data_IF_314367221949
#
_entry.id   IF_314367221949
#
_cell.length_a   1.000
_cell.length_b   1.000
_cell.length_c   1.000
_cell.angle_alpha   90.00
_cell.angle_beta   90.00
_cell.angle_gamma   90.00
#
_symmetry.space_group_name_H-M   'P 1'
#
loop_
_entity.id
_entity.type
_entity.pdbx_description
1 polymer ?
#
# COMPACT_ATOMS: atom_id res chain seq x y z
N UNK A 1 9.30 -27.14 4.89
CA UNK A 1 9.90 -25.92 4.85
C UNK A 1 8.90 -24.37 4.96
N UNK A 2 9.04 -23.68 5.91
CA UNK A 2 8.09 -22.86 5.75
C UNK A 2 7.82 -21.64 4.50
N UNK A 3 6.97 -21.35 3.75
CA UNK A 3 6.95 -20.78 2.58
C UNK A 3 7.29 -18.98 2.84
N UNK A 4 8.19 -18.52 3.18
CA UNK A 4 8.70 -17.59 3.43
C UNK A 4 7.77 -16.13 2.71
N UNK A 5 7.66 -16.35 1.65
CA UNK A 5 6.86 -15.37 0.86
C UNK A 5 5.49 -15.27 1.63
N UNK A 6 5.14 -16.37 1.77
CA UNK A 6 3.30 -16.00 2.67
C UNK A 6 3.66 -15.87 3.60
N UNK A 7 4.66 -16.42 4.63
CA UNK A 7 4.72 -15.39 5.68
C UNK A 7 5.10 -14.05 5.76
N UNK A 8 5.90 -13.39 4.83
CA UNK A 8 5.99 -12.03 5.06
C UNK A 8 4.92 -11.37 4.56
N UNK A 9 3.76 -12.01 3.88
CA UNK A 9 2.77 -11.34 3.14
C UNK A 9 1.82 -11.32 4.34
N UNK A 10 1.85 -12.71 4.86
CA UNK A 10 0.81 -12.89 6.32
C UNK A 10 1.08 -11.77 7.70
N UNK A 11 3.08 -11.43 7.93
CA UNK A 11 3.37 -10.20 8.78
C UNK A 11 2.72 -8.98 8.19
N UNK A 12 2.92 -8.68 7.35
CA UNK A 12 2.52 -7.31 6.61
C UNK A 12 0.91 -6.98 7.01
N UNK A 13 0.26 -8.02 6.60
CA UNK A 13 -1.48 -8.11 6.34
C UNK A 13 -1.89 -8.06 8.16
N UNK A 14 -0.99 -8.92 9.22
CA UNK A 14 -0.84 -8.81 10.48
C UNK A 14 -0.27 -7.35 11.61
N UNK A 15 0.66 -6.94 10.42
CA UNK A 15 1.28 -5.15 11.16
C UNK A 15 2.53 -6.13 11.94
N UNK A 16 2.94 -7.24 11.94
CA UNK A 16 3.81 -7.61 12.39
C UNK A 16 5.13 -7.29 12.39
N UNK A 17 5.72 -6.26 12.67
CA UNK A 17 7.11 -5.39 12.53
C UNK A 17 7.67 -6.33 13.33
N UNK A 18 7.96 -6.94 13.92
CA UNK A 18 9.29 -8.05 14.51
C UNK A 18 9.51 -9.18 13.34
N UNK A 19 8.39 -9.86 12.99
CA UNK A 19 8.75 -10.90 11.88
C UNK A 19 8.82 -10.53 10.29
N UNK A 20 8.48 -8.70 10.07
CA UNK A 20 8.62 -8.49 8.61
C UNK A 20 10.31 -8.05 9.06
N UNK A 21 10.86 -7.66 9.78
CA UNK A 21 12.10 -7.48 10.09
C UNK A 21 13.06 -8.53 9.72
N UNK A 22 12.75 -9.65 10.91
CA UNK A 22 13.57 -10.31 10.78
C UNK A 22 13.57 -11.88 9.39
N UNK A 23 12.06 -11.52 8.44
CA UNK A 23 12.50 -12.14 7.33
C UNK A 23 13.18 -11.08 6.35
N UNK A 24 12.88 -9.79 6.28
CA UNK A 24 13.93 -9.03 5.37
C UNK A 24 15.46 -9.25 5.67
N UNK A 25 15.88 -9.76 6.92
CA UNK A 25 17.33 -9.44 6.93
C UNK A 25 17.45 -10.71 6.71
N UNK A 26 16.61 -12.04 6.13
CA UNK A 26 17.56 -13.05 5.83
C UNK A 26 17.59 -12.79 4.42
N UNK A 27 16.48 -12.52 3.31
CA UNK A 27 16.29 -12.05 2.46
C UNK A 27 15.32 -10.48 1.74
N UNK A 28 16.46 -10.10 1.51
CA UNK A 28 15.83 -8.50 1.07
C UNK A 28 14.64 -8.55 -0.14
N UNK A 29 14.52 -9.81 -1.27
CA UNK A 29 14.17 -9.63 -2.26
C UNK A 29 12.68 -10.20 -1.78
N UNK A 30 12.14 -10.27 -0.70
CA UNK A 30 11.14 -10.37 0.04
C UNK A 30 10.23 -9.39 -0.35
N UNK A 31 10.50 -7.95 -0.93
CA UNK A 31 10.18 -6.49 -1.01
C UNK A 31 8.64 -6.40 -1.46
N UNK A 32 9.44 -7.52 -2.97
CA UNK A 32 9.02 -7.20 -4.09
C UNK A 32 7.78 -8.94 -4.32
N UNK A 33 7.61 -9.30 -3.15
CA UNK A 33 6.78 -10.56 -3.35
C UNK A 33 5.04 -10.38 -3.81
N UNK A 34 4.84 -11.03 -4.48
CA UNK A 34 2.78 -10.84 -4.27
C UNK A 34 2.18 -11.57 -4.01
N UNK A 35 1.51 -11.52 -3.55
CA UNK A 35 0.12 -12.73 -2.86
C UNK A 35 -0.71 -13.34 -4.17
N UNK A 36 -1.41 -13.81 -4.19
CA UNK A 36 -2.40 -14.32 -5.05
C UNK A 36 -3.45 -13.53 -6.11
N UNK A 37 -3.54 -12.60 -5.27
CA UNK A 37 -4.07 -11.12 -6.10
C UNK A 37 -2.98 -10.31 -7.01
N UNK A 38 -1.70 -10.31 -6.43
CA UNK A 38 -0.61 -9.51 -6.57
C UNK A 38 -0.26 -8.58 -5.71
N UNK A 39 -0.89 -8.44 -5.00
CA UNK A 39 -0.88 -7.19 -4.21
C UNK A 39 0.76 -7.78 -3.23
N UNK A 40 1.56 -6.20 -3.01
CA UNK A 40 2.94 -6.43 -2.32
C UNK A 40 2.35 -6.79 -0.92
N UNK A 41 3.60 -6.99 0.04
CA UNK A 41 3.33 -6.52 1.27
C UNK A 41 3.00 -5.02 1.79
N UNK A 42 3.61 -4.19 0.40
CA UNK A 42 3.11 -2.80 1.31
C UNK A 42 1.67 -2.48 0.57
N UNK A 43 1.11 -3.38 -0.15
CA UNK A 43 -0.38 -3.07 -0.15
C UNK A 43 -1.11 -3.63 0.49
N UNK A 44 -1.08 -4.79 1.03
CA UNK A 44 -1.56 -5.70 2.67
C UNK A 44 -1.32 -4.52 3.34
N UNK A 45 0.02 -4.24 4.21
CA UNK A 45 -0.15 -3.41 5.42
C UNK A 45 -1.08 -2.01 5.02
N UNK A 46 -1.33 -1.45 3.94
CA UNK A 46 -1.82 -0.23 3.77
C UNK A 46 -3.12 -0.86 3.69
N UNK A 47 -3.76 -1.66 2.98
CA UNK A 47 -5.04 -2.38 3.31
C UNK A 47 -5.56 -2.21 4.48
N UNK A 48 -4.84 -2.93 5.10
CA UNK A 48 -5.05 -3.48 6.55
C UNK A 48 -4.68 -1.85 7.80
N UNK A 49 -4.16 -0.91 6.91
CA UNK A 49 -4.47 -0.07 7.86
C UNK A 49 -2.78 0.17 8.71
N UNK A 50 -2.07 -0.72 8.78
CA UNK A 50 -0.84 -1.05 10.15
C UNK A 50 0.47 0.40 9.46
N UNK A 51 0.10 1.51 9.91
CA UNK A 51 1.07 2.51 9.67
C UNK A 51 2.48 2.72 9.32
N UNK A 52 2.68 1.63 11.13
CA UNK A 52 4.34 0.73 11.41
C UNK A 52 4.90 0.31 10.52
N UNK A 53 3.74 -0.51 9.83
CA UNK A 53 4.84 -1.76 8.74
C UNK A 53 4.55 -1.17 7.58
N UNK A 54 3.59 -0.55 7.34
CA UNK A 54 3.60 0.64 6.07
C UNK A 54 5.01 1.60 6.43
N UNK A 55 5.63 2.41 7.66
CA UNK A 55 6.33 3.08 6.93
C UNK A 55 7.92 2.26 7.34
N UNK A 56 8.08 1.06 7.61
CA UNK A 56 8.99 0.37 8.01
C UNK A 56 9.24 -0.25 6.26
N UNK A 57 8.11 -0.62 5.22
CA UNK A 57 8.59 -1.22 4.53
C UNK A 57 8.90 -0.09 3.40
N UNK A 58 8.32 1.61 3.86
CA UNK A 58 8.99 2.09 2.65
C UNK A 58 10.41 2.35 2.92
N UNK A 59 10.73 2.58 4.12
CA UNK A 59 12.07 2.77 4.56
C UNK A 59 13.32 1.68 4.08
N UNK A 60 12.53 0.07 4.00
CA UNK A 60 12.89 -0.99 3.70
C UNK A 60 13.47 -0.67 1.97
N UNK A 61 12.81 0.32 0.88
CA UNK A 61 13.00 0.65 -0.09
C UNK A 61 11.83 -0.17 -0.73
N UNK A 62 10.54 -0.46 -0.11
CA UNK A 62 9.36 -0.71 -1.10
C UNK A 62 9.08 0.11 -2.28
N UNK A 63 8.87 -0.34 -2.90
CA UNK A 63 8.16 0.63 -4.44
C UNK A 63 6.70 1.66 -4.47
N UNK A 64 6.55 2.61 -4.14
CA UNK A 64 5.35 3.03 -4.18
C UNK A 64 4.27 2.78 -5.51
N UNK A 65 5.36 3.05 -6.49
CA UNK A 65 4.11 2.72 -8.01
C UNK A 65 4.28 1.65 -8.19
N UNK A 66 4.39 0.46 -7.94
CA UNK A 66 3.20 -0.71 -7.87
C UNK A 66 2.43 -1.26 -8.14
N UNK A 67 1.51 -1.16 -9.05
CA UNK A 67 -0.05 -1.89 -9.11
C UNK A 67 0.04 -3.25 -8.64
N UNK A 68 -1.19 -3.31 -8.25
CA UNK A 68 -1.29 -4.67 -7.84
C UNK A 68 -2.05 -5.44 -9.48
N UNK A 69 -1.87 -6.70 -9.50
CA UNK A 69 -2.42 -7.60 -10.91
C UNK A 69 -3.48 -7.93 -10.83
N UNK A 70 -4.67 -7.40 -9.81
CA UNK A 70 -6.01 -7.80 -9.25
C UNK A 70 -6.56 -7.12 -10.21
N UNK A 71 -7.49 -8.07 -11.08
CA UNK A 71 -8.30 -7.33 -12.72
C UNK A 71 -9.09 -6.70 -12.72
N UNK A 72 -9.67 -6.63 -11.22
CA UNK A 72 -10.85 -5.80 -10.92
C UNK A 72 -10.59 -4.05 -11.02
N UNK A 73 -9.18 -4.41 -10.20
CA UNK A 73 -8.59 -2.81 -9.49
C UNK A 73 -7.66 -2.10 -10.04
N UNK A 74 -6.41 -3.25 -9.73
CA UNK A 74 -5.01 -2.52 -10.70
C UNK A 74 -4.41 -1.62 -10.06
N UNK A 75 -4.46 -1.56 -8.27
CA UNK A 75 -4.58 0.05 -7.70
C UNK A 75 -2.84 -0.09 -7.00
N UNK A 76 -2.39 1.12 -6.63
CA UNK A 76 -0.98 1.41 -5.95
C UNK A 76 -1.91 1.16 -4.46
N UNK A 77 -0.37 0.90 -3.81
CA UNK A 77 -0.58 1.39 -2.20
C UNK A 77 -1.26 2.88 -1.56
N UNK A 78 -1.20 4.27 -2.46
CA UNK A 78 -2.09 4.71 -2.17
C UNK A 78 -3.84 4.92 -2.57
N UNK A 79 -3.94 3.96 -3.68
CA UNK A 79 -5.43 3.54 -3.86
C UNK A 79 -5.93 3.02 -3.06
N UNK A 80 -5.28 2.23 -2.23
CA UNK A 80 -5.71 1.63 -1.18
C UNK A 80 -5.93 2.17 -0.07
N UNK A 81 -5.09 3.16 0.37
CA UNK A 81 -5.34 4.01 1.38
C UNK A 81 -6.08 4.49 1.33
N UNK A 82 -6.56 5.40 0.02
CA UNK A 82 -7.45 6.40 -0.27
C UNK A 82 -8.78 5.78 -0.01
N UNK A 83 -9.06 4.55 -0.67
CA UNK A 83 -10.12 3.53 -0.31
C UNK A 83 -10.48 3.47 0.74
N UNK A 84 -9.91 2.76 1.45
CA UNK A 84 -10.09 2.60 2.95
C UNK A 84 -9.93 3.71 4.17
N UNK A 85 -9.64 5.00 3.46
CA UNK A 85 -9.32 6.34 4.29
C UNK A 85 -8.85 6.12 5.49
N UNK A 86 -7.44 5.81 4.92
CA UNK A 86 -6.31 5.51 6.25
C UNK A 86 -5.77 7.15 5.82
N UNK A 87 -6.18 7.92 6.38
CA UNK A 87 -5.77 9.53 6.05
C UNK A 87 -3.88 9.36 6.26
N UNK A 88 -3.62 9.24 7.83
CA UNK A 88 -2.02 8.96 8.09
C UNK A 88 -0.98 7.97 6.98
N UNK A 89 -1.60 7.14 6.40
CA UNK A 89 -1.04 6.36 5.50
C UNK A 89 -1.15 6.73 4.06
N UNK A 90 -1.86 7.79 3.45
CA UNK A 90 -2.00 8.52 2.52
C UNK A 90 -0.76 9.66 3.13
N UNK A 91 -0.54 10.04 3.46
CA UNK A 91 0.38 11.43 3.79
C UNK A 91 1.41 11.04 3.89
N UNK A 92 1.62 9.62 4.28
CA UNK A 92 3.34 8.94 4.48
C UNK A 92 3.50 8.41 2.94
N UNK A 93 2.66 7.91 2.39
CA UNK A 93 2.87 7.37 0.76
C UNK A 93 3.38 8.45 -0.20
N UNK A 94 2.44 9.40 -0.08
CA UNK A 94 2.44 10.86 -0.60
C UNK A 94 3.91 11.32 -0.09
N UNK A 95 4.83 11.38 1.00
CA UNK A 95 5.93 11.62 1.25
C UNK A 95 7.32 11.19 0.94
N UNK A 96 6.36 9.75 0.62
CA UNK A 96 7.38 8.61 0.36
C UNK A 96 7.58 8.81 -1.57
N UNK A 97 6.82 9.64 -2.08
CA UNK A 97 7.10 9.82 -3.48
C UNK A 97 5.85 9.22 -4.40
N UNK A 98 4.65 8.93 -4.28
CA UNK A 98 3.58 8.39 -4.41
C UNK A 98 3.01 9.26 -5.30
N UNK A 99 2.24 8.78 -6.37
CA UNK A 99 1.87 9.81 -7.58
C UNK A 99 0.29 10.35 -7.04
N UNK A 100 0.29 11.02 -6.50
CA UNK A 100 -1.02 11.56 -6.49
C UNK A 100 -2.05 11.48 -7.68
N UNK A 101 -1.84 11.98 -8.69
CA UNK A 101 -2.92 11.40 -10.34
C UNK A 101 -2.45 10.12 -10.71
N UNK A 102 -2.12 9.43 -9.93
CA UNK A 102 -2.19 7.73 -10.14
C UNK A 102 -3.19 7.40 -10.99
N UNK A 103 -3.91 6.57 -11.64
CA UNK A 103 -5.08 5.86 -12.46
C UNK A 103 -5.00 4.38 -11.39
N UNK A 104 -6.53 3.77 -11.35
CA UNK A 104 -6.63 2.47 -11.22
C UNK A 104 -6.72 1.87 -12.99
N UNK A 105 -6.75 0.26 -12.92
CA UNK A 105 -6.61 -0.13 -14.55
C UNK A 105 -7.97 0.30 -15.29
N UNK A 106 -9.10 1.02 -14.93
CA UNK A 106 -10.04 1.47 -14.80
C UNK A 106 -10.53 2.89 -15.52
N UNK A 107 -9.10 3.62 -15.34
CA UNK A 107 -9.00 5.06 -15.21
C UNK A 107 -9.45 5.84 -13.91
N UNK A 108 -9.77 5.37 -12.91
CA UNK A 108 -10.13 6.00 -11.88
C UNK A 108 -9.36 6.76 -11.00
N UNK A 109 -9.32 7.91 -10.59
CA UNK A 109 -8.34 8.72 -9.86
C UNK A 109 -8.32 8.55 -8.24
N UNK A 110 -7.55 8.57 -7.25
CA UNK A 110 -7.69 8.48 -6.36
C UNK A 110 -8.75 9.46 -5.52
N UNK A 111 -9.03 10.39 -6.40
CA UNK A 111 -10.50 11.51 -5.76
C UNK A 111 -11.88 10.29 -5.91
N UNK A 112 -11.82 9.78 -7.42
CA UNK A 112 -12.92 8.73 -7.15
C UNK A 112 -13.04 7.98 -6.47
N UNK A 113 -11.83 7.17 -5.98
CA UNK A 113 -11.99 6.03 -4.88
C UNK A 113 -12.35 6.77 -3.23
N UNK A 114 -12.35 7.99 -3.15
CA UNK A 114 -12.23 8.73 -1.90
C UNK A 114 -13.78 9.00 -1.76
N UNK A 115 -14.64 9.72 -3.19
CA UNK A 115 -15.94 9.78 -3.39
C UNK A 115 -16.61 8.84 -3.21
N UNK A 116 -16.26 7.46 -3.64
CA UNK A 116 -17.30 6.26 -3.51
C UNK A 116 -17.32 5.53 -2.43
N UNK A 117 -16.49 5.73 -1.51
CA UNK A 117 -16.33 5.51 -0.29
C UNK A 117 -16.38 5.80 1.21
N UNK A 118 -17.26 7.51 0.36
CA UNK A 118 -16.80 8.81 1.34
C UNK A 118 -15.77 8.74 2.31
N UNK A 119 -14.44 8.51 1.83
CA UNK A 119 -13.22 8.72 2.70
C UNK A 119 -12.69 10.27 2.64
N UNK A 120 -13.18 10.80 3.56
CA UNK A 120 -13.50 12.11 3.40
C UNK A 120 -12.15 12.47 3.80
N UNK A 121 -11.17 12.08 5.08
CA UNK A 121 -10.11 12.42 5.45
C UNK A 121 -8.71 12.43 4.47
N UNK A 122 -8.80 11.34 3.66
CA UNK A 122 -8.29 10.77 2.68
C UNK A 122 -8.51 11.73 1.86
N UNK A 123 -9.55 12.00 0.84
CA UNK A 123 -9.99 13.25 0.16
C UNK A 123 -9.51 14.59 0.04
N UNK A 124 -9.43 14.81 1.50
CA UNK A 124 -8.84 16.69 1.92
C UNK A 124 -7.28 16.60 1.79
N UNK A 125 -6.48 15.18 2.14
CA UNK A 125 -5.17 15.77 2.06
C UNK A 125 -5.07 14.95 0.62
N UNK A 126 -5.45 14.95 -0.37
CA UNK A 126 -4.73 13.95 -1.74
C UNK A 126 -5.21 15.87 -2.51
N UNK A 127 -6.47 15.99 -1.79
CA UNK A 127 -6.61 17.52 -3.04
C UNK A 127 -5.92 18.60 -2.25
N UNK A 128 -5.38 18.61 -0.87
CA UNK A 128 -4.37 19.67 -0.46
C UNK A 128 -2.72 19.24 -1.12
N UNK A 129 -2.60 17.99 -1.77
CA UNK A 129 -1.33 17.52 -2.48
C UNK A 129 -1.37 17.58 -3.72
N UNK A 130 -2.36 18.57 -4.64
CA UNK A 130 -2.67 18.29 -5.71
C UNK A 130 -2.63 17.90 -6.67
N UNK A 131 -3.94 16.67 -6.27
CA UNK A 131 -4.39 15.57 -6.75
C UNK A 131 -6.17 16.09 -7.40
N UNK A 132 -6.17 15.74 -8.77
CA UNK A 132 -7.10 15.99 -9.72
C UNK A 132 -8.16 15.18 -9.62
#
# INVERSE_FOLDING_TARGET
>A
MADRRKEFIKAAKAGDLAKLRALLASDESLLGVRDADGSTALHCATWKGHLEAVTYLLEAGSDVHLHNTNEHWGTTALHAAAHANHAAIVQVLIDAGADVNATDLQGRTLLNHTEFHKAKAAAKILAACGAA
#
